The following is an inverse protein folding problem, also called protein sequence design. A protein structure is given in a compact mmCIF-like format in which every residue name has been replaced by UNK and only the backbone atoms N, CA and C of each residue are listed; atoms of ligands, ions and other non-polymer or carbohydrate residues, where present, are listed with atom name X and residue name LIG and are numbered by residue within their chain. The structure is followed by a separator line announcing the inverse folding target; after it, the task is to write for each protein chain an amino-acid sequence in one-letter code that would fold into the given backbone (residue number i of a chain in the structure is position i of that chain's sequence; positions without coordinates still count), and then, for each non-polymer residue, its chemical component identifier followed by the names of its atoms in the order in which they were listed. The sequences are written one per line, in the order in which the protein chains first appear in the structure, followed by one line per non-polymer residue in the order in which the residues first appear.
data_IF_047843367120
#
_entry.id   IF_047843367120
#
_cell.length_a   1.000
_cell.length_b   1.000
_cell.length_c   1.000
_cell.angle_alpha   90.00
_cell.angle_beta   90.00
_cell.angle_gamma   90.00
#
_symmetry.space_group_name_H-M   'P 1'
#
loop_
_entity.id
_entity.type
_entity.pdbx_description
1 polymer ?
#
# COMPACT_ATOMS: atom_id res chain seq x y z
N UNK A 1 -12.79 16.86 -11.91
CA UNK A 1 -12.92 15.25 -11.47
C UNK A 1 -11.57 14.25 -12.35
N UNK A 2 -11.06 13.26 -11.77
CA UNK A 2 -9.65 13.19 -12.50
C UNK A 2 -10.02 12.67 -13.52
N UNK A 3 -10.08 12.42 -14.92
CA UNK A 3 -10.27 11.30 -15.97
C UNK A 3 -12.05 11.28 -16.17
N UNK A 4 -12.66 12.21 -15.78
CA UNK A 4 -14.16 12.34 -15.73
C UNK A 4 -14.86 10.90 -15.26
N UNK A 5 -14.40 9.88 -14.59
CA UNK A 5 -14.90 8.93 -14.25
C UNK A 5 -15.26 8.85 -12.42
N UNK A 6 -16.83 8.32 -11.92
CA UNK A 6 -17.01 7.96 -10.92
C UNK A 6 -16.05 7.35 -9.44
N UNK A 7 -15.14 6.92 -9.95
CA UNK A 7 -14.21 5.99 -8.98
C UNK A 7 -13.19 6.21 -9.49
N UNK A 8 -11.98 6.80 -8.94
CA UNK A 8 -10.59 6.69 -9.24
C UNK A 8 -10.37 5.32 -9.98
N UNK A 9 -10.42 3.99 -9.01
CA UNK A 9 -10.20 2.82 -9.02
C UNK A 9 -10.44 2.52 -10.99
N UNK A 10 -11.59 2.90 -11.40
CA UNK A 10 -12.03 2.70 -12.56
C UNK A 10 -11.40 3.32 -14.19
N UNK A 11 -10.24 3.96 -13.33
CA UNK A 11 -9.58 4.77 -14.56
C UNK A 11 -9.27 4.05 -15.21
N UNK A 12 -9.40 3.65 -16.94
CA UNK A 12 -8.51 2.88 -17.73
C UNK A 12 -6.97 3.02 -18.19
N UNK A 13 -6.35 1.94 -17.83
CA UNK A 13 -5.36 2.25 -18.13
C UNK A 13 -4.86 0.56 -19.16
N UNK A 14 -4.42 0.94 -20.48
CA UNK A 14 -4.19 -0.04 -21.43
C UNK A 14 -5.53 -1.11 -21.64
N UNK A 15 -6.45 -0.61 -21.95
CA UNK A 15 -7.46 -1.30 -21.84
C UNK A 15 -8.14 -2.09 -20.93
N UNK A 16 -7.11 -1.72 -19.55
CA UNK A 16 -7.86 -2.24 -17.93
C UNK A 16 -8.75 -1.23 -17.11
N UNK A 17 -8.76 -1.15 -16.18
CA UNK A 17 -9.16 -0.69 -15.20
C UNK A 17 -8.08 -0.74 -14.06
N UNK A 18 -7.61 0.50 -13.53
CA UNK A 18 -6.75 0.36 -11.86
C UNK A 18 -6.91 -0.96 -11.21
N UNK A 19 -8.29 -1.30 -10.68
CA UNK A 19 -8.79 -1.89 -10.06
C UNK A 19 -8.76 -3.28 -10.63
N UNK A 20 -8.90 -3.56 -12.14
CA UNK A 20 -8.83 -4.99 -12.87
C UNK A 20 -7.21 -5.21 -13.02
N UNK A 21 -6.57 -4.29 -12.85
CA UNK A 21 -4.91 -4.67 -12.77
C UNK A 21 -4.50 -5.69 -11.86
N UNK A 22 -4.74 -4.62 -10.51
CA UNK A 22 -4.41 -4.45 -9.28
C UNK A 22 -5.17 -6.32 -8.95
N UNK A 23 -6.15 -6.00 -8.55
CA UNK A 23 -6.90 -7.49 -8.92
C UNK A 23 -6.32 -8.98 -9.94
N UNK A 24 -5.77 -8.45 -11.05
CA UNK A 24 -5.47 -9.54 -11.57
C UNK A 24 -3.91 -10.64 -11.33
N UNK A 25 -3.13 -9.23 -10.77
CA UNK A 25 -1.89 -9.29 -10.12
C UNK A 25 -1.96 -10.65 -8.36
N UNK A 26 -3.21 -9.82 -7.97
CA UNK A 26 -3.33 -10.56 -6.34
C UNK A 26 -3.68 -11.81 -6.73
N UNK A 27 -4.59 -12.05 -8.05
CA UNK A 27 -5.42 -13.42 -8.24
C UNK A 27 -4.24 -14.66 -8.75
N UNK A 28 -3.62 -14.33 -9.58
CA UNK A 28 -2.35 -14.56 -10.36
C UNK A 28 -1.52 -15.10 -8.90
N UNK A 29 -1.04 -14.22 -8.07
CA UNK A 29 0.12 -14.89 -6.86
C UNK A 29 -0.69 -16.04 -6.34
N UNK A 30 0.38 -17.27 -5.93
CA UNK A 30 -0.55 -18.25 -5.30
C UNK A 30 -0.42 -17.93 -3.65
N UNK A 31 -0.03 -16.84 -3.31
CA UNK A 31 -0.43 -16.76 -1.81
C UNK A 31 -1.09 -15.76 -1.41
N UNK A 32 -2.50 -15.64 -2.24
CA UNK A 32 -2.89 -15.44 -1.84
C UNK A 32 -4.42 -15.91 -2.01
N UNK A 33 -5.44 -15.97 -1.31
CA UNK A 33 -6.44 -16.89 -1.29
C UNK A 33 -8.36 -16.28 -1.66
N UNK A 34 -7.76 -15.24 -1.18
CA UNK A 34 -8.89 -14.22 -1.41
C UNK A 34 -8.71 -12.93 -1.82
N UNK A 35 -9.64 -12.11 -2.33
CA UNK A 35 -9.47 -10.65 -2.39
C UNK A 35 -10.71 -9.64 -1.49
N UNK A 36 -10.50 -8.81 -1.00
CA UNK A 36 -11.57 -7.85 -0.49
C UNK A 36 -11.40 -6.58 -0.45
N UNK A 37 -12.47 -6.73 -1.47
CA UNK A 37 -12.23 -4.82 -2.33
C UNK A 37 -13.29 -4.06 -1.58
N UNK A 38 -12.70 -2.89 -0.88
CA UNK A 38 -13.67 -1.88 -0.09
C UNK A 38 -13.76 -0.78 -0.76
N UNK A 39 -14.84 -0.24 -0.58
CA UNK A 39 -15.64 0.97 -1.51
C UNK A 39 -16.38 1.50 -0.88
N UNK A 40 -16.76 2.75 -0.72
CA UNK A 40 -18.32 3.41 -0.40
C UNK A 40 -19.19 2.89 -0.86
N UNK A 41 -18.83 2.49 -1.85
CA UNK A 41 -20.35 2.19 -2.38
C UNK A 41 -20.06 0.83 -3.42
N UNK A 42 -19.82 -0.47 -2.67
CA UNK A 42 -19.75 -1.53 -3.45
C UNK A 42 -20.17 -1.92 -4.59
N UNK A 43 -21.56 -1.83 -4.88
CA UNK A 43 -22.63 -2.03 -5.80
C UNK A 43 -22.33 -1.25 -7.14
N UNK A 44 -21.76 0.14 -6.76
CA UNK A 44 -21.77 1.39 -7.70
C UNK A 44 -20.34 1.28 -8.44
N UNK A 45 -19.28 0.51 -7.33
CA UNK A 45 -17.93 -0.07 -7.87
C UNK A 45 -17.96 -1.39 -8.87
N UNK A 46 -18.70 -2.05 -8.21
CA UNK A 46 -19.07 -3.48 -9.18
C UNK A 46 -19.46 -3.46 -10.58
N UNK A 47 -20.44 -2.40 -10.38
CA UNK A 47 -21.36 -2.31 -11.94
C UNK A 47 -20.32 -1.12 -13.28
N UNK A 48 -19.07 -0.77 -12.96
CA UNK A 48 -17.97 -0.19 -13.38
C UNK A 48 -16.50 -1.58 -13.71
N UNK A 49 -17.34 -2.97 -13.85
CA UNK A 49 -15.89 -3.56 -13.80
C UNK A 49 -16.64 -4.86 -14.70
N UNK A 50 -15.80 -5.17 -15.24
CA UNK A 50 -15.92 -6.53 -16.11
C UNK A 50 -16.50 -7.92 -15.86
N UNK A 51 -17.41 -8.65 -16.15
CA UNK A 51 -17.56 -9.92 -15.54
C UNK A 51 -16.64 -10.87 -14.69
N UNK A 52 -15.63 -10.62 -15.45
CA UNK A 52 -14.33 -11.64 -14.73
C UNK A 52 -13.94 -11.16 -13.77
N UNK A 53 -13.99 -10.04 -12.94
CA UNK A 53 -13.26 -9.26 -11.59
C UNK A 53 -14.80 -9.54 -10.81
N UNK A 54 -15.92 -8.83 -10.99
CA UNK A 54 -17.04 -8.79 -10.65
C UNK A 54 -18.15 -9.76 -9.95
N UNK A 55 -17.16 -11.28 -10.61
CA UNK A 55 -18.56 -12.05 -10.86
C UNK A 55 -17.43 -13.32 -9.70
N UNK A 56 -16.43 -13.59 -9.94
CA UNK A 56 -15.12 -14.13 -9.50
C UNK A 56 -15.70 -14.54 -7.92
N UNK A 57 -15.37 -15.86 -7.93
CA UNK A 57 -15.55 -16.42 -6.18
C UNK A 57 -14.69 -16.34 -4.85
N UNK A 58 -12.99 -15.64 -5.52
CA UNK A 58 -12.39 -15.24 -5.16
C UNK A 58 -12.16 -13.78 -4.93
N UNK A 59 -13.27 -13.28 -4.88
CA UNK A 59 -13.29 -11.49 -4.30
C UNK A 59 -14.06 -11.14 -4.38
N UNK A 60 -14.32 -10.83 -2.64
CA UNK A 60 -15.57 -10.24 -2.04
C UNK A 60 -15.31 -8.70 -2.12
N UNK A 61 -16.93 -7.79 -2.39
CA UNK A 61 -16.98 -6.33 -1.39
C UNK A 61 -17.54 -6.36 -1.02
N UNK A 62 -16.94 -5.21 -0.24
CA UNK A 62 -17.15 -4.83 1.29
C UNK A 62 -17.38 -3.76 1.01
N UNK A 63 -18.78 -3.20 1.89
CA UNK A 63 -18.56 -1.35 2.24
C UNK A 63 -17.22 -1.06 2.99
N UNK A 64 -16.37 0.45 2.94
CA UNK A 64 -15.57 1.10 3.62
C UNK A 64 -16.01 1.74 4.94
N UNK A 65 -15.20 1.94 5.96
CA UNK A 65 -15.68 2.79 6.80
C UNK A 65 -15.40 4.02 6.19
N UNK A 66 -15.31 5.59 7.35
CA UNK A 66 -14.84 6.56 6.57
C UNK A 66 -13.16 6.97 6.56
N UNK A 67 -12.89 5.84 6.94
CA UNK A 67 -11.07 5.81 6.63
C UNK A 67 -10.51 4.75 5.89
N UNK A 68 -9.21 4.22 5.27
CA UNK A 68 -8.88 3.14 4.71
C UNK A 68 -8.63 2.37 6.02
N UNK A 69 -7.66 2.74 7.51
CA UNK A 69 -7.49 1.92 8.36
C UNK A 69 -8.17 1.50 9.31
N UNK A 70 -9.55 2.17 9.76
CA UNK A 70 -11.09 2.06 10.06
C UNK A 70 -11.45 0.71 9.38
N UNK A 71 -11.63 0.63 8.18
CA UNK A 71 -12.10 0.22 7.12
C UNK A 71 -11.44 -1.69 7.41
N UNK A 72 -10.22 -1.49 7.30
CA UNK A 72 -9.23 -2.49 7.67
C UNK A 72 -9.64 -3.21 8.88
N UNK A 73 -9.24 -2.38 10.20
CA UNK A 73 -9.42 -2.90 11.09
C UNK A 73 -10.56 -3.25 11.42
N UNK A 74 -12.05 -3.36 10.30
CA UNK A 74 -13.18 -3.74 10.67
C UNK A 74 -13.36 -5.38 10.00
N UNK A 75 -12.42 -5.23 8.98
CA UNK A 75 -12.43 -6.83 8.42
C UNK A 75 -11.12 -7.56 8.49
N UNK A 76 -10.25 -7.30 8.83
CA UNK A 76 -8.78 -8.04 9.43
C UNK A 76 -9.17 -8.84 10.54
N UNK A 77 -8.78 -9.72 9.86
CA UNK A 77 -9.06 -11.37 11.14
C UNK A 77 -10.30 -11.75 11.30
N UNK A 78 -11.25 -11.58 10.21
CA UNK A 78 -12.68 -11.96 10.41
C UNK A 78 -12.48 -13.21 9.26
N UNK A 79 -13.99 -13.81 8.85
CA UNK A 79 -13.94 -15.06 8.22
C UNK A 79 -13.84 -14.34 6.31
N UNK A 80 -13.99 -13.20 6.59
CA UNK A 80 -14.00 -12.39 4.69
C UNK A 80 -12.59 -12.41 4.67
N UNK A 81 -11.73 -11.75 5.74
CA UNK A 81 -10.25 -11.14 5.46
C UNK A 81 -9.02 -12.56 6.57
N UNK A 82 -9.07 -13.72 7.53
CA UNK A 82 -8.61 -14.58 7.75
C UNK A 82 -6.98 -13.45 7.84
N UNK A 83 -6.46 -13.87 9.29
CA UNK A 83 -5.06 -13.69 8.65
C UNK A 83 -3.77 -14.79 8.25
N UNK A 84 -3.04 -14.33 7.51
CA UNK A 84 -2.29 -12.75 7.40
C UNK A 84 -3.16 -12.34 6.22
N UNK A 85 -3.02 -10.79 6.47
CA UNK A 85 -3.51 -9.91 5.54
C UNK A 85 -2.63 -9.26 5.17
N UNK A 86 -2.49 -8.93 2.99
CA UNK A 86 -1.85 -8.41 2.81
C UNK A 86 -2.94 -7.18 2.16
N UNK A 87 -2.93 -5.73 2.58
CA UNK A 87 -3.34 -4.57 1.74
C UNK A 87 -2.21 -4.11 1.03
N UNK A 88 -3.09 -3.23 0.15
CA UNK A 88 -2.48 -2.45 -1.12
C UNK A 88 -3.43 -1.88 -1.52
N UNK A 89 -3.61 -1.09 -2.55
CA UNK A 89 -4.59 -0.09 -2.77
C UNK A 89 -4.43 0.00 -4.63
N UNK A 90 -6.00 0.47 -4.73
CA UNK A 90 -6.59 0.26 -6.28
C UNK A 90 -5.75 0.89 -7.37
N UNK A 91 -4.66 1.93 -6.96
CA UNK A 91 -3.71 2.61 -7.68
C UNK A 91 -2.41 2.26 -7.97
N UNK A 92 -2.20 1.08 -7.31
CA UNK A 92 -1.41 0.52 -7.28
C UNK A 92 -0.81 -0.03 -8.81
N UNK A 93 -1.30 0.10 -9.62
CA UNK A 93 -1.67 -0.17 -11.56
C UNK A 93 -0.44 -1.15 -11.55
N UNK A 94 0.82 -0.71 -11.07
CA UNK A 94 2.16 -1.53 -11.64
C UNK A 94 2.28 -3.07 -10.74
N UNK A 95 1.31 -3.02 -10.07
CA UNK A 95 1.46 -4.16 -8.81
C UNK A 95 2.02 -5.54 -9.91
N UNK A 96 2.84 -6.26 -9.59
CA UNK A 96 3.15 -7.52 -10.60
C UNK A 96 3.40 -8.46 -9.21
N UNK A 97 3.62 -9.58 -10.38
CA UNK A 97 3.60 -11.11 -8.92
C UNK A 97 5.59 -11.14 -8.76
N UNK A 98 6.56 -10.58 -9.55
CA UNK A 98 7.95 -9.88 -8.63
C UNK A 98 8.09 -9.34 -7.59
N UNK A 99 6.85 -7.84 -7.92
CA UNK A 99 7.22 -7.12 -6.70
C UNK A 99 6.58 -7.98 -5.57
N UNK A 100 4.81 -8.71 -5.22
CA UNK A 100 4.52 -9.72 -4.65
C UNK A 100 5.31 -10.54 -3.88
N UNK A 101 6.05 -11.61 -4.83
CA UNK A 101 7.10 -12.27 -4.42
C UNK A 101 8.49 -12.12 -3.77
N UNK A 102 8.36 -10.42 -4.01
CA UNK A 102 10.12 -9.75 -3.45
C UNK A 102 9.57 -9.43 -1.94
N UNK A 103 7.80 -8.59 -2.21
CA UNK A 103 7.78 -7.96 -0.98
C UNK A 103 7.14 -9.46 0.19
N UNK A 104 7.01 -10.79 0.00
CA UNK A 104 6.87 -11.75 0.96
C UNK A 104 7.75 -12.16 1.27
N UNK A 105 8.97 -12.53 0.02
CA UNK A 105 10.57 -13.50 0.57
C UNK A 105 10.94 -11.96 1.26
N UNK A 106 10.72 -10.93 1.34
CA UNK A 106 12.00 -9.82 2.40
C UNK A 106 11.28 -9.68 3.73
N UNK A 107 9.89 -10.79 4.46
CA UNK A 107 9.33 -10.84 5.23
C UNK A 107 10.12 -12.04 6.27
N UNK A 108 10.63 -11.56 7.86
CA UNK A 108 11.41 -12.17 8.46
C UNK A 108 10.52 -12.28 10.14
N UNK A 109 9.02 -12.61 10.11
CA UNK A 109 8.64 -12.87 10.90
C UNK A 109 8.09 -11.47 11.46
N UNK A 110 8.20 -10.70 11.05
CA UNK A 110 7.19 -8.60 11.62
C UNK A 110 5.79 -9.34 11.65
N UNK A 111 5.19 -8.47 12.99
CA UNK A 111 4.05 -8.47 12.99
C UNK A 111 3.23 -7.60 11.88
N UNK A 112 3.45 -6.49 11.55
CA UNK A 112 3.47 -5.64 10.08
C UNK A 112 4.99 -5.62 8.85
N UNK A 113 4.87 -5.38 8.15
CA UNK A 113 5.65 -5.49 7.31
C UNK A 113 5.17 -3.94 6.37
N UNK A 114 5.99 -3.38 5.81
CA UNK A 114 5.90 -1.96 5.17
C UNK A 114 6.82 -2.15 4.19
N UNK A 115 6.17 -2.50 2.66
CA UNK A 115 6.94 -2.19 1.11
C UNK A 115 7.29 -0.91 1.03
N UNK A 116 8.80 -0.66 0.61
CA UNK A 116 8.95 0.82 0.44
C UNK A 116 10.04 0.25 -0.73
N UNK A 117 10.61 1.69 -1.46
CA UNK A 117 11.42 1.61 -2.50
C UNK A 117 12.51 2.78 -2.35
N UNK A 118 13.55 2.33 -1.95
CA UNK A 118 14.49 3.49 -1.68
C UNK A 118 14.59 4.23 -2.98
N UNK A 119 15.15 5.97 -2.63
CA UNK A 119 15.34 7.12 -3.57
C UNK A 119 15.90 6.67 -5.02
N UNK A 120 17.33 5.67 -4.50
CA UNK A 120 18.33 5.50 -5.85
C UNK A 120 17.81 4.47 -6.84
N UNK A 121 17.24 3.69 -5.98
CA UNK A 121 16.16 2.82 -6.60
C UNK A 121 15.05 3.28 -7.73
N UNK A 122 14.62 4.20 -7.87
CA UNK A 122 13.25 4.88 -8.10
C UNK A 122 13.94 5.97 -9.46
N UNK A 123 14.97 6.44 -9.19
CA UNK A 123 15.98 7.89 -9.86
C UNK A 123 16.62 7.07 -11.29
N UNK A 124 17.36 5.57 -10.82
CA UNK A 124 17.86 4.86 -11.46
C UNK A 124 17.16 4.72 -13.09
N UNK A 125 15.73 3.85 -12.55
CA UNK A 125 14.50 3.68 -13.38
C UNK A 125 14.16 4.73 -13.95
N UNK A 126 13.75 5.59 -12.85
CA UNK A 126 12.48 6.82 -13.72
C UNK A 126 13.08 8.43 -12.97
N UNK A 127 14.58 8.99 -13.86
CA UNK A 127 15.42 10.17 -13.43
C UNK A 127 14.33 11.05 -12.61
N UNK A 128 13.01 11.61 -13.30
CA UNK A 128 11.87 13.15 -13.20
C UNK A 128 11.17 12.45 -12.23
N UNK A 129 11.49 11.29 -11.93
CA UNK A 129 10.11 11.02 -10.66
C UNK A 129 9.91 11.43 -9.52
N UNK A 130 8.42 12.32 -9.35
CA UNK A 130 8.75 13.01 -8.34
C UNK A 130 7.76 12.28 -7.27
N UNK A 131 8.40 11.62 -6.12
CA UNK A 131 7.96 11.37 -4.97
C UNK A 131 8.31 11.77 -3.47
N UNK A 132 6.72 11.69 -3.04
CA UNK A 132 7.37 12.17 -1.53
C UNK A 132 8.15 11.03 -0.77
N UNK A 133 9.49 11.85 0.13
CA UNK A 133 10.84 11.16 0.04
C UNK A 133 10.95 11.10 1.86
N UNK A 134 10.68 10.16 2.44
CA UNK A 134 10.86 9.85 4.11
C UNK A 134 13.05 9.72 4.03
N UNK A 135 13.27 10.68 4.72
CA UNK A 135 14.13 10.64 4.71
C UNK A 135 15.07 10.36 6.03
N UNK A 136 16.07 9.28 5.94
CA UNK A 136 16.62 8.92 7.54
C UNK A 136 17.89 8.62 6.78
N UNK A 137 18.88 8.05 7.98
CA UNK A 137 20.57 7.87 7.68
C UNK A 137 20.00 6.88 7.17
N UNK A 138 21.54 7.03 5.87
CA UNK A 138 21.96 6.24 4.94
C UNK A 138 21.01 6.07 4.05
N UNK A 139 19.76 6.74 3.81
CA UNK A 139 18.71 6.45 2.70
C UNK A 139 17.24 7.05 2.67
N UNK A 140 16.93 7.21 1.67
CA UNK A 140 15.55 7.88 1.78
C UNK A 140 14.41 6.94 0.93
N UNK A 141 12.95 7.14 1.31
CA UNK A 141 12.44 5.65 1.12
C UNK A 141 11.04 6.58 0.56
N UNK A 142 10.64 5.79 -0.03
CA UNK A 142 8.55 6.15 -0.84
C UNK A 142 8.07 4.91 -0.37
N UNK A 143 6.87 4.81 0.17
CA UNK A 143 5.97 3.60 0.08
C UNK A 143 5.57 3.02 -0.74
N UNK A 144 5.39 1.87 -0.87
CA UNK A 144 4.87 0.83 -2.02
C UNK A 144 3.44 0.72 -1.96
N UNK A 145 2.70 1.41 -0.78
CA UNK A 145 1.28 1.20 -1.20
C UNK A 145 1.19 -0.66 -0.63
N UNK A 146 2.10 -1.46 0.03
CA UNK A 146 2.24 -2.21 0.12
C UNK A 146 2.47 -2.89 1.89
N UNK A 147 1.49 -3.54 2.60
CA UNK A 147 1.55 -3.87 4.04
C UNK A 147 1.32 -4.97 4.33
N UNK A 148 1.70 -5.86 4.73
CA UNK A 148 1.35 -7.02 5.13
C UNK A 148 1.31 -7.15 7.52
N UNK A 149 -0.24 -7.39 7.08
CA UNK A 149 -0.36 -7.75 8.61
C UNK A 149 -0.73 -8.81 8.96
N UNK A 150 0.34 -9.63 9.72
CA UNK A 150 0.75 -11.09 10.34
C UNK A 150 -0.30 -12.00 10.93
N UNK A 151 -1.05 -10.73 12.03
CA UNK A 151 -1.57 -11.78 13.00
C UNK A 151 -2.77 -10.53 13.77
N UNK A 152 -3.17 -10.84 15.00
CA UNK A 152 -3.80 -9.50 15.50
C UNK A 152 -3.10 -8.45 16.32
N UNK A 153 -1.76 -9.14 16.27
CA UNK A 153 -0.56 -7.65 17.02
C UNK A 153 -0.42 -6.89 16.32
N UNK A 154 -1.13 -6.98 15.36
CA UNK A 154 -1.04 -5.90 13.86
C UNK A 154 -1.98 -4.49 14.39
N UNK A 155 -3.04 -5.37 15.34
CA UNK A 155 -4.56 -4.43 15.10
C UNK A 155 -4.18 -3.11 15.73
N UNK A 156 -2.76 -2.44 17.10
CA UNK A 156 -2.47 -1.16 17.39
C UNK A 156 -2.37 -0.63 16.66
N UNK A 157 -1.34 -1.24 15.57
CA UNK A 157 -1.03 -0.02 14.54
C UNK A 157 -1.74 0.19 13.50
N UNK A 158 -2.79 -0.56 13.56
CA UNK A 158 -4.32 -0.13 12.66
C UNK A 158 -4.77 1.07 13.52
N UNK A 159 -5.15 0.64 14.65
CA UNK A 159 -5.82 1.89 15.63
C UNK A 159 -5.08 3.11 15.79
N UNK A 160 -3.76 2.90 15.71
CA UNK A 160 -2.84 3.98 15.43
C UNK A 160 -2.77 4.73 13.95
N UNK A 161 -2.94 4.13 13.29
CA UNK A 161 -3.35 4.85 11.52
C UNK A 161 -4.54 5.13 11.77
N UNK A 162 -5.42 4.81 12.08
CA UNK A 162 -6.80 5.19 11.77
C UNK A 162 -7.06 6.84 12.55
N UNK A 163 -6.66 6.97 13.90
CA UNK A 163 -6.17 8.31 14.58
C UNK A 163 -5.07 9.22 13.87
N UNK A 164 -4.83 8.42 12.48
CA UNK A 164 -3.81 9.62 12.02
C UNK A 164 -4.71 10.06 10.54
N UNK A 165 -5.54 8.86 10.08
CA UNK A 165 -6.11 9.10 8.84
C UNK A 165 -7.32 10.37 9.40
N UNK A 166 -7.85 10.06 10.48
CA UNK A 166 -8.54 11.21 10.92
C UNK A 166 -8.43 12.82 11.24
N UNK A 167 -7.15 12.88 11.63
CA UNK A 167 -6.16 13.97 12.19
C UNK A 167 -5.12 14.01 11.47
N UNK A 168 -5.31 14.71 9.87
CA UNK A 168 -4.17 15.03 9.33
C UNK A 168 -3.25 16.11 9.73
N UNK A 169 -3.97 16.82 9.90
CA UNK A 169 -3.64 18.51 10.73
C UNK A 169 -2.60 18.63 11.97
N UNK A 170 -2.43 16.77 12.55
CA UNK A 170 -2.01 16.78 14.02
C UNK A 170 -0.94 15.14 13.80
N UNK A 171 -0.61 15.03 12.66
CA UNK A 171 -0.14 14.04 11.95
C UNK A 171 1.72 14.13 12.94
N UNK A 172 1.96 15.00 13.46
CA UNK A 172 3.14 15.27 14.56
C UNK A 172 2.68 14.78 16.10
N UNK A 173 1.58 15.00 16.07
CA UNK A 173 1.10 14.25 17.74
C UNK A 173 1.34 13.10 17.28
N UNK A 174 0.79 12.26 16.34
CA UNK A 174 1.73 10.91 16.24
C UNK A 174 3.19 10.41 16.40
N UNK A 175 3.68 11.27 16.02
CA UNK A 175 5.24 11.43 16.32
C UNK A 175 5.69 11.16 17.71
N UNK A 176 4.85 11.98 18.53
CA UNK A 176 5.27 12.64 19.48
C UNK A 176 4.28 11.17 20.71
N UNK A 177 4.00 10.68 20.57
CA UNK A 177 3.45 8.90 20.61
C UNK A 177 4.64 8.53 20.75
N UNK A 178 5.26 8.30 19.77
CA UNK A 178 6.47 7.24 19.73
C UNK A 178 7.67 7.79 20.74
N UNK A 179 8.23 8.91 21.19
CA UNK A 179 8.77 9.82 22.29
C UNK A 179 9.21 11.12 21.31
N UNK A 180 9.86 11.80 22.09
CA UNK A 180 10.12 13.06 21.09
C UNK A 180 11.68 12.71 20.28
N UNK A 181 12.37 11.82 21.79
CA UNK A 181 13.77 11.31 21.46
C UNK A 181 13.90 11.02 19.92
N UNK A 182 12.69 9.77 19.62
CA UNK A 182 12.67 9.03 18.40
C UNK A 182 12.72 10.42 17.16
N UNK A 183 11.54 11.08 17.21
CA UNK A 183 11.09 11.76 16.58
C UNK A 183 12.49 12.83 16.21
N UNK A 184 13.21 13.15 17.10
CA UNK A 184 14.40 14.07 16.85
C UNK A 184 15.31 13.91 15.92
N UNK A 185 15.63 12.26 16.18
CA UNK A 185 16.54 11.48 15.90
C UNK A 185 16.27 10.83 14.19
N UNK A 186 14.63 10.87 13.63
CA UNK A 186 14.22 10.80 12.29
C UNK A 186 14.32 12.26 11.78
N UNK A 187 13.87 13.44 12.58
CA UNK A 187 13.99 14.35 12.16
C UNK A 187 15.66 15.11 11.68
N UNK A 188 16.30 14.88 12.31
CA UNK A 188 17.64 14.92 12.39
C UNK A 188 18.85 13.90 11.38
N UNK A 189 17.82 13.18 10.95
CA UNK A 189 18.69 11.78 10.35
C UNK A 189 19.72 11.21 10.76
N UNK A 190 19.25 11.14 12.01
CA UNK A 190 20.33 10.33 12.72
C UNK A 190 20.17 8.86 13.29
N UNK A 191 18.69 8.34 12.93
CA UNK A 191 18.60 7.40 12.91
C UNK A 191 18.06 6.55 11.38
N UNK A 192 18.74 4.96 11.09
CA UNK A 192 18.09 4.47 10.21
C UNK A 192 16.74 3.86 10.02
N UNK A 193 16.14 3.89 8.53
CA UNK A 193 14.51 3.45 8.57
C UNK A 193 14.33 2.18 9.57
N UNK A 194 15.12 1.05 9.06
CA UNK A 194 14.79 -0.18 9.61
C UNK A 194 14.82 -0.22 11.52
N UNK A 195 15.52 0.80 12.12
CA UNK A 195 15.63 1.04 13.76
C UNK A 195 14.39 1.82 13.83
N UNK A 196 14.23 3.21 13.07
CA UNK A 196 12.88 3.61 13.61
C UNK A 196 11.61 3.13 13.18
N UNK A 197 11.60 2.34 12.43
CA UNK A 197 10.16 1.29 12.34
C UNK A 197 9.96 0.14 13.47
N UNK A 198 11.05 -0.60 13.81
CA UNK A 198 11.17 -1.69 15.14
C UNK A 198 11.02 -1.24 16.03
N UNK A 199 11.76 0.17 16.51
CA UNK A 199 11.34 1.75 17.78
C UNK A 199 10.22 1.85 17.60
N UNK A 200 9.26 2.03 16.79
CA UNK A 200 8.02 2.61 16.75
C UNK A 200 7.23 1.32 17.07
N UNK A 201 7.50 0.18 16.34
CA UNK A 201 6.26 -0.95 16.42
C UNK A 201 6.94 -1.59 18.09
N UNK A 202 7.88 -1.19 18.92
CA UNK A 202 8.22 -1.35 19.98
C UNK A 202 7.09 -0.72 21.32
N UNK A 203 6.98 0.65 20.99
CA UNK A 203 6.12 1.23 21.94
C UNK A 203 4.57 0.87 21.53
N UNK A 204 4.70 -0.07 20.42
CA UNK A 204 2.77 -0.70 20.36
C UNK A 204 2.85 -2.24 21.07
N UNK A 205 3.96 -2.96 21.20
CA UNK A 205 3.95 -4.00 21.56
C UNK A 205 4.50 -4.68 20.40
N UNK A 206 4.73 -4.54 19.25
CA UNK A 206 5.01 -5.25 18.16
C UNK A 206 6.48 -5.43 16.92
N UNK A 207 6.08 -6.26 16.16
CA UNK A 207 7.53 -6.03 15.25
C UNK A 207 6.78 -5.29 13.80
N UNK A 208 7.37 -4.26 14.10
CA UNK A 208 7.48 -3.70 12.43
C UNK A 208 8.71 -3.72 11.87
N UNK A 209 9.08 -3.75 9.99
CA UNK A 209 9.67 -3.96 9.62
C UNK A 209 9.75 -3.18 8.16
N UNK A 210 10.53 -2.59 7.16
CA UNK A 210 10.08 -2.14 6.25
C UNK A 210 11.16 -3.25 5.45
N UNK A 211 10.12 -3.85 4.79
CA UNK A 211 10.51 -4.50 3.01
C UNK A 211 11.04 -3.61 1.96
N UNK A 212 12.46 -3.36 1.66
CA UNK A 212 13.11 -2.68 0.48
C UNK A 212 12.59 -2.88 -0.70
N UNK A 213 11.94 -2.76 -1.46
CA UNK A 213 11.76 -3.78 -2.79
C UNK A 213 12.70 -3.13 -3.97
N UNK A 214 13.45 -3.88 -4.66
CA UNK A 214 14.13 -3.52 -5.93
C UNK A 214 13.12 -3.19 -6.90
N UNK A 215 12.13 -2.95 -6.93
CA UNK A 215 11.49 -2.61 -8.58
C UNK A 215 10.92 -1.10 -7.98
N UNK A 216 11.50 -0.26 -8.91
CA UNK A 216 10.90 1.23 -8.89
C UNK A 216 9.35 1.22 -9.17
N UNK A 217 8.79 0.45 -9.63
CA UNK A 217 7.48 0.24 -10.27
C UNK A 217 6.41 0.38 -8.66
N UNK A 218 7.03 -0.49 -8.09
CA UNK A 218 5.96 -0.65 -6.90
C UNK A 218 6.11 0.62 -5.93
N UNK A 219 6.69 1.50 -5.88
CA UNK A 219 6.09 3.42 -5.43
C UNK A 219 5.51 4.13 -6.37
N UNK A 220 5.14 3.12 -8.00
CA UNK A 220 4.28 4.26 -8.47
C UNK A 220 3.04 4.25 -8.13
N UNK A 221 2.27 5.08 -7.88
CA UNK A 221 0.74 5.34 -7.86
C UNK A 221 0.14 6.23 -9.31
N UNK A 222 -0.89 6.16 -9.29
CA UNK A 222 -1.70 6.69 -9.93
C UNK A 222 -2.27 8.37 -9.74
N UNK A 223 -2.11 9.26 -8.66
CA UNK A 223 -2.80 10.10 -8.20
C UNK A 223 -2.82 11.47 -8.92
N UNK A 224 -2.18 11.77 -10.16
CA UNK A 224 -2.09 12.77 -10.86
C UNK A 224 -2.09 12.34 -12.54
N UNK A 225 -2.88 13.19 -13.39
CA UNK A 225 -2.71 12.84 -14.97
C UNK A 225 -0.84 12.57 -15.31
N UNK A 226 0.13 13.24 -14.89
CA UNK A 226 1.16 12.68 -14.88
C UNK A 226 2.09 11.23 -14.44
N UNK A 227 1.28 10.84 -13.83
CA UNK A 227 1.29 9.57 -13.25
C UNK A 227 0.50 8.16 -13.93
N UNK A 228 -0.50 8.80 -14.53
CA UNK A 228 -1.03 7.84 -15.53
C UNK A 228 -0.29 7.67 -17.05
N UNK A 229 0.07 8.64 -17.68
CA UNK A 229 1.10 8.94 -18.33
C UNK A 229 1.81 7.84 -18.32
N UNK A 230 2.83 8.35 -17.48
CA UNK A 230 3.94 7.77 -16.75
C UNK A 230 3.48 6.09 -16.76
N UNK A 231 2.70 5.62 -15.94
CA UNK A 231 1.82 3.78 -15.68
C UNK A 231 1.66 3.27 -17.10
N UNK A 232 0.81 4.31 -18.20
CA UNK A 232 0.43 3.83 -19.33
C UNK A 232 1.83 3.66 -20.38
N UNK A 233 2.51 4.57 -20.34
CA UNK A 233 3.43 4.12 -20.98
C UNK A 233 5.11 2.75 -21.07
N UNK A 234 4.63 2.75 -19.21
CA UNK A 234 5.37 1.53 -18.52
C UNK A 234 4.98 0.54 -19.39
N UNK A 235 3.25 0.37 -18.61
CA UNK A 235 2.55 -0.96 -19.49
C UNK A 235 2.50 -1.40 -20.83
N UNK A 236 2.56 -0.06 -21.58
CA UNK A 236 2.58 -0.12 -22.82
C UNK A 236 3.91 -1.13 -23.45
N UNK A 237 5.34 -0.89 -22.68
CA UNK A 237 6.50 -1.64 -22.90
C UNK A 237 6.24 -2.46 -22.57
N UNK A 238 5.80 -2.85 -21.67
CA UNK A 238 5.95 -4.21 -21.06
C UNK A 238 4.80 -5.48 -22.13
N UNK A 239 3.75 -4.82 -22.60
CA UNK A 239 2.93 -5.40 -24.02
C UNK A 239 3.32 -6.32 -24.93
N UNK A 240 4.32 -5.18 -25.19
CA UNK A 240 4.82 -5.42 -26.80
C UNK A 240 5.89 -5.56 -27.01
#
# INVERSE_FOLDING_TARGET
AFCNVRYKALIPIAGQTMLERVARALLASPQIGRIVIMAQSPEGLKAGLGPGLAENGAVAFVESGDGIATSIHGVAGTAIAPWPVLVTTADNALLSDDILNSFFSGQDGQHVAVGVVERRTMLAAYPDARRTWLKFRGGAYSGANLFALHSAAAMPALALWSTVEKDRKKGWKIFARFGPWLLLRALSRTIRFEEAMARAGARLSLRAAPVVLPFAEAAIDVDKPGDLELVTRILEQREG
#
